data_IF_961306952246
#
_entry.id   IF_961306952246
#
_cell.length_a   1.000
_cell.length_b   1.000
_cell.length_c   1.000
_cell.angle_alpha   90.00
_cell.angle_beta   90.00
_cell.angle_gamma   90.00
#
_symmetry.space_group_name_H-M   'P 1'
#
loop_
_entity.id
_entity.type
_entity.pdbx_description
1 polymer ?
#
# COMPACT_ATOMS: atom_id res chain seq x y z
N UNK A 1 15.67 -20.69 -19.67
CA UNK A 1 16.34 -19.22 -20.03
C UNK A 1 14.91 -18.61 -20.32
N UNK A 2 14.62 -17.28 -20.17
CA UNK A 2 13.51 -16.75 -20.64
C UNK A 2 13.99 -15.61 -21.82
N UNK A 3 13.42 -15.24 -23.26
CA UNK A 3 13.84 -14.59 -23.93
C UNK A 3 13.62 -13.14 -23.47
N UNK A 4 14.04 -12.35 -24.56
CA UNK A 4 13.83 -10.70 -25.00
C UNK A 4 12.61 -10.26 -25.09
N UNK A 5 11.68 -11.33 -25.94
CA UNK A 5 10.37 -11.39 -25.65
C UNK A 5 9.33 -11.34 -24.89
N UNK A 6 9.85 -12.78 -24.05
CA UNK A 6 8.83 -13.02 -22.41
C UNK A 6 9.37 -11.72 -21.94
N UNK A 7 10.41 -11.10 -21.76
CA UNK A 7 10.19 -10.22 -20.71
C UNK A 7 9.82 -8.49 -21.83
N UNK A 8 9.62 -8.58 -22.93
CA UNK A 8 9.01 -7.32 -23.05
C UNK A 8 7.42 -7.75 -22.78
N UNK A 9 7.18 -8.86 -23.14
CA UNK A 9 5.75 -9.38 -22.63
C UNK A 9 5.25 -8.93 -21.23
N UNK A 10 6.13 -9.57 -20.33
CA UNK A 10 5.75 -9.58 -18.94
C UNK A 10 5.88 -8.02 -18.53
N UNK A 11 6.88 -7.30 -19.18
CA UNK A 11 6.80 -6.11 -18.58
C UNK A 11 5.16 -4.97 -18.91
N UNK A 12 5.09 -5.39 -20.30
CA UNK A 12 3.30 -5.59 -20.59
C UNK A 12 2.57 -5.39 -19.50
N UNK A 13 2.31 -6.69 -19.17
CA UNK A 13 1.84 -6.73 -18.33
C UNK A 13 1.81 -6.54 -16.90
N UNK A 14 2.84 -6.56 -16.22
CA UNK A 14 3.48 -5.64 -15.36
C UNK A 14 2.79 -3.70 -15.43
N UNK A 15 2.99 -3.33 -16.32
CA UNK A 15 2.26 -1.91 -17.01
C UNK A 15 1.29 -1.45 -16.96
N UNK A 16 0.13 -3.37 -17.17
CA UNK A 16 -1.58 -3.56 -17.11
C UNK A 16 -1.58 -3.15 -15.60
N UNK A 17 -1.08 -4.02 -14.76
CA UNK A 17 -1.21 -4.40 -13.41
C UNK A 17 -1.32 -2.92 -12.46
N UNK A 18 -0.26 -1.80 -13.21
CA UNK A 18 0.40 -0.65 -12.37
C UNK A 18 -1.20 -0.04 -12.64
N UNK A 19 -2.09 -0.17 -13.90
CA UNK A 19 -3.60 0.70 -13.47
C UNK A 19 -4.30 0.63 -12.70
N UNK A 20 -3.96 -0.70 -11.98
CA UNK A 20 -5.05 -1.18 -10.69
C UNK A 20 -4.27 -0.61 -9.64
N UNK A 21 -3.72 0.00 -9.49
CA UNK A 21 -2.82 0.73 -8.12
C UNK A 21 -3.82 1.59 -7.25
N UNK A 22 -4.37 2.03 -7.70
CA UNK A 22 -5.71 3.13 -6.76
C UNK A 22 -6.44 2.31 -6.37
N UNK A 23 -7.59 0.80 -6.93
CA UNK A 23 -8.66 0.74 -7.38
C UNK A 23 -8.58 -0.83 -6.58
N UNK A 24 -7.18 -1.66 -7.00
CA UNK A 24 -7.54 -3.02 -6.40
C UNK A 24 -7.34 -3.35 -5.30
N UNK A 25 -7.02 -2.53 -4.19
CA UNK A 25 -7.18 -3.08 -2.59
C UNK A 25 -8.13 -3.33 -1.83
N UNK A 26 -8.65 -4.40 -1.05
CA UNK A 26 -7.27 -4.94 -1.02
C UNK A 26 -6.78 -6.59 -1.43
N UNK A 27 -7.22 -7.02 -2.95
CA UNK A 27 -6.27 -7.42 -3.37
C UNK A 27 -5.16 -7.20 -4.36
N UNK A 28 -4.19 -8.19 -5.01
CA UNK A 28 -3.17 -7.90 -5.33
C UNK A 28 -3.31 -6.54 -6.68
N UNK A 29 -2.90 -6.13 -6.89
CA UNK A 29 -2.19 -5.51 -8.83
C UNK A 29 -1.70 -6.80 -9.41
N UNK A 30 -3.04 -6.87 -10.47
CA UNK A 30 -2.31 -8.28 -11.29
C UNK A 30 -2.90 -7.60 -12.66
N UNK A 31 -1.69 -8.05 -13.74
CA UNK A 31 -1.97 -7.92 -15.06
C UNK A 31 -1.42 -9.24 -16.15
N UNK A 32 -2.44 -9.61 -16.67
CA UNK A 32 -2.61 -10.36 -17.98
C UNK A 32 -2.59 -10.09 -19.67
N UNK A 33 -1.43 -10.57 -20.12
CA UNK A 33 -0.94 -10.63 -21.87
C UNK A 33 -1.28 -11.89 -22.29
N UNK A 34 -1.87 -12.19 -23.36
CA UNK A 34 -1.91 -13.27 -24.22
C UNK A 34 -1.68 -12.97 -25.76
N UNK A 35 -0.49 -14.03 -26.00
CA UNK A 35 0.06 -14.11 -27.37
C UNK A 35 -0.55 -15.29 -27.96
N UNK A 36 -0.95 -15.24 -29.12
CA UNK A 36 -0.70 -16.60 -30.03
C UNK A 36 0.02 -16.77 -30.89
N UNK A 37 0.77 -17.91 -31.57
CA UNK A 37 2.29 -17.78 -32.53
C UNK A 37 1.69 -16.63 -33.77
N UNK A 38 2.28 -16.08 -33.86
CA UNK A 38 1.98 -15.55 -35.24
C UNK A 38 2.23 -15.96 -37.10
N UNK A 39 0.59 -15.90 -37.64
CA UNK A 39 0.79 -16.24 -38.88
C UNK A 39 1.45 -15.04 -39.67
N UNK A 40 1.88 -14.78 -40.72
CA UNK A 40 3.05 -14.12 -41.22
C UNK A 40 2.67 -12.94 -42.13
N UNK A 41 1.06 -12.59 -41.62
CA UNK A 41 -0.02 -11.59 -42.27
C UNK A 41 -0.11 -10.12 -41.18
N UNK A 42 0.95 -9.46 -41.38
CA UNK A 42 0.68 -8.15 -40.82
C UNK A 42 -0.14 -7.64 -40.21
N UNK A 43 -0.39 -7.50 -38.86
CA UNK A 43 -0.50 -5.98 -38.18
C UNK A 43 0.70 -5.41 -36.77
N UNK A 44 1.16 -4.14 -37.47
CA UNK A 44 2.13 -4.02 -35.73
C UNK A 44 1.27 -3.18 -35.15
N UNK A 45 1.66 -3.93 -33.81
CA UNK A 45 1.09 -3.29 -32.95
C UNK A 45 1.98 -2.03 -32.26
N UNK A 46 1.25 -1.14 -31.81
CA UNK A 46 2.21 0.10 -30.98
C UNK A 46 2.09 -0.24 -29.84
N UNK A 47 3.31 -0.26 -28.93
CA UNK A 47 3.33 -0.21 -27.76
C UNK A 47 3.08 0.84 -26.90
N UNK A 48 2.17 1.17 -26.75
CA UNK A 48 2.49 2.49 -25.68
C UNK A 48 3.03 2.55 -24.51
N UNK A 49 3.88 2.64 -24.45
CA UNK A 49 4.83 2.52 -22.57
C UNK A 49 4.40 4.04 -22.39
N UNK A 50 4.58 4.38 -21.28
CA UNK A 50 4.63 5.74 -20.40
C UNK A 50 6.17 6.29 -21.20
N UNK A 51 5.90 7.18 -21.87
CA UNK A 51 6.88 8.10 -22.86
C UNK A 51 8.33 7.52 -23.31
N UNK A 52 7.89 6.34 -23.84
CA UNK A 52 8.84 5.96 -24.87
C UNK A 52 7.74 5.02 -25.77
N UNK A 53 7.71 5.48 -26.96
CA UNK A 53 7.23 4.52 -28.41
C UNK A 53 8.22 3.51 -28.65
N UNK A 54 8.44 2.52 -28.58
CA UNK A 54 9.33 1.43 -28.80
C UNK A 54 8.30 0.51 -29.93
N UNK A 55 8.46 0.70 -31.09
CA UNK A 55 7.56 -0.27 -32.12
C UNK A 55 8.36 -1.45 -32.20
N UNK A 56 7.64 -2.28 -31.31
CA UNK A 56 7.88 -3.60 -31.69
C UNK A 56 7.68 -4.44 -32.97
N UNK A 57 7.96 -5.78 -33.72
CA UNK A 57 7.18 -6.19 -34.94
C UNK A 57 6.62 -7.61 -34.21
N UNK A 58 5.84 -7.63 -34.51
CA UNK A 58 4.85 -9.21 -34.43
C UNK A 58 6.14 -10.40 -34.48
N UNK A 59 6.65 -10.80 -35.08
CA UNK A 59 8.47 -10.97 -35.13
C UNK A 59 9.28 -10.99 -34.26
N UNK A 60 9.14 -9.78 -33.55
CA UNK A 60 10.22 -9.24 -32.23
C UNK A 60 9.63 -10.73 -31.44
N UNK A 61 8.78 -10.40 -31.24
CA UNK A 61 7.41 -10.75 -29.64
C UNK A 61 7.73 -12.21 -30.08
N UNK A 62 7.82 -12.73 -30.98
CA UNK A 62 7.72 -14.22 -31.20
C UNK A 62 5.99 -14.60 -31.47
N UNK A 63 5.36 -13.42 -31.41
CA UNK A 63 3.94 -13.90 -31.67
C UNK A 63 2.81 -12.58 -31.36
N UNK A 64 1.31 -12.49 -31.47
CA UNK A 64 0.97 -11.71 -31.86
C UNK A 64 -0.23 -11.68 -30.38
N UNK A 65 -0.21 -9.94 -29.95
CA UNK A 65 -0.74 -9.95 -28.44
C UNK A 65 -2.42 -10.18 -28.94
N UNK A 66 -3.31 -11.25 -28.32
CA UNK A 66 -4.59 -11.59 -29.12
C UNK A 66 -5.58 -11.16 -27.54
N UNK A 67 -5.23 -10.57 -26.88
CA UNK A 67 -5.76 -10.41 -24.89
C UNK A 67 -5.05 -9.48 -24.32
N UNK A 68 -5.37 -8.42 -23.44
CA UNK A 68 -4.59 -7.73 -22.70
C UNK A 68 -6.01 -8.09 -21.29
N UNK A 69 -5.41 -7.88 -20.03
CA UNK A 69 -6.56 -7.68 -18.81
C UNK A 69 -5.36 -7.06 -17.96
N UNK A 70 -6.40 -6.49 -16.73
CA UNK A 70 -5.53 -5.95 -15.30
C UNK A 70 -6.78 -6.31 -14.55
N UNK A 71 -6.62 -6.22 -13.21
CA UNK A 71 -7.26 -6.57 -12.43
C UNK A 71 -7.49 -5.22 -11.83
N UNK A 72 -9.51 -4.79 -12.22
CA UNK A 72 -9.88 -3.53 -12.13
C UNK A 72 -10.24 -3.08 -10.71
N UNK A 73 -10.85 -3.91 -9.95
CA UNK A 73 -11.35 -3.32 -8.62
C UNK A 73 -11.69 -4.49 -7.43
N UNK A 74 -11.76 -4.92 -6.20
CA UNK A 74 -11.62 -5.93 -5.31
C UNK A 74 -13.08 -6.26 -6.04
N UNK A 75 -13.23 -7.74 -5.67
CA UNK A 75 -14.87 -8.15 -6.12
C UNK A 75 -15.48 -8.14 -7.86
N UNK A 76 -14.29 -7.69 -8.79
CA UNK A 76 -14.42 -7.83 -10.29
C UNK A 76 -13.74 -9.30 -10.55
N UNK A 77 -13.62 -9.22 -11.48
CA UNK A 77 -12.94 -10.10 -12.51
C UNK A 77 -11.43 -10.12 -12.65
N UNK A 78 -10.79 -10.78 -12.70
CA UNK A 78 -9.36 -10.91 -12.55
C UNK A 78 -8.52 -10.72 -13.53
N UNK A 79 -7.57 -10.72 -13.89
CA UNK A 79 -7.01 -10.07 -15.31
C UNK A 79 -6.76 -10.83 -16.12
N UNK A 80 -6.49 -12.14 -15.95
CA UNK A 80 -6.33 -13.12 -16.93
C UNK A 80 -8.08 -13.78 -17.51
N UNK A 81 -9.20 -13.33 -16.44
CA UNK A 81 -10.60 -13.08 -17.26
C UNK A 81 -10.61 -12.19 -18.42
N UNK A 82 -9.94 -11.17 -17.77
CA UNK A 82 -10.45 -9.07 -19.00
C UNK A 82 -9.40 -10.14 -20.43
N UNK A 83 -8.07 -10.61 -20.20
CA UNK A 83 -7.38 -11.00 -21.19
C UNK A 83 -7.84 -11.79 -21.82
N UNK A 84 -8.28 -13.12 -21.01
CA UNK A 84 -9.04 -14.05 -22.52
C UNK A 84 -10.45 -13.93 -22.51
N UNK A 85 -11.28 -13.06 -22.12
CA UNK A 85 -12.19 -12.41 -22.62
C UNK A 85 -12.08 -11.14 -23.72
N UNK A 86 -10.83 -10.85 -23.89
CA UNK A 86 -10.51 -10.09 -24.66
C UNK A 86 -9.86 -11.14 -26.04
N UNK A 87 -9.56 -11.82 -25.65
CA UNK A 87 -9.03 -13.09 -26.65
C UNK A 87 -10.22 -13.71 -27.40
N UNK A 88 -11.25 -14.29 -26.95
CA UNK A 88 -11.70 -15.17 -27.39
C UNK A 88 -11.27 -16.55 -27.68
N UNK A 89 -11.31 -17.26 -29.03
CA UNK A 89 -11.04 -18.24 -29.20
C UNK A 89 -9.05 -18.04 -30.03
N UNK A 90 -9.11 -16.84 -29.63
CA UNK A 90 -7.10 -16.57 -30.19
C UNK A 90 -6.79 -17.16 -29.23
N UNK A 91 -7.27 -17.14 -27.74
CA UNK A 91 -6.67 -18.07 -26.58
C UNK A 91 -5.98 -19.37 -26.42
N UNK A 92 -7.05 -20.30 -27.95
CA UNK A 92 -6.37 -21.29 -27.73
C UNK A 92 -4.98 -21.69 -28.77
N UNK A 93 -4.31 -21.86 -27.77
CA UNK A 93 -2.74 -22.15 -28.03
C UNK A 93 -1.88 -21.46 -27.70
N UNK A 94 -2.44 -20.37 -27.00
CA UNK A 94 -1.87 -19.20 -26.55
C UNK A 94 -1.08 -19.12 -25.29
N UNK A 95 0.43 -18.10 -25.11
CA UNK A 95 1.08 -18.04 -23.98
C UNK A 95 0.37 -16.85 -23.38
N UNK A 96 0.35 -17.14 -22.20
CA UNK A 96 0.07 -16.09 -20.91
C UNK A 96 0.82 -15.41 -19.94
N UNK A 97 0.75 -14.45 -20.08
CA UNK A 97 2.30 -13.52 -19.15
C UNK A 97 1.49 -13.01 -18.11
N UNK A 98 1.05 -13.71 -17.03
CA UNK A 98 0.54 -12.98 -15.88
C UNK A 98 1.55 -12.96 -14.67
N UNK A 99 1.59 -11.38 -13.89
CA UNK A 99 2.57 -10.92 -13.30
C UNK A 99 2.13 -11.67 -11.51
N UNK A 100 1.48 -12.51 -11.41
CA UNK A 100 0.96 -13.21 -9.84
C UNK A 100 0.12 -14.55 -10.50
N UNK A 101 0.69 -15.78 -9.71
CA UNK A 101 0.27 -16.97 -9.84
C UNK A 101 -1.31 -16.72 -10.02
N UNK A 102 -1.87 -17.29 -11.24
CA UNK A 102 -3.23 -17.61 -11.12
C UNK A 102 -3.94 -18.31 -10.30
N UNK A 103 -4.96 -17.67 -9.49
CA UNK A 103 -5.66 -18.31 -8.36
C UNK A 103 -6.34 -19.97 -8.96
N UNK A 104 -6.61 -20.58 -8.03
CA UNK A 104 -6.74 -22.39 -8.30
C UNK A 104 -7.79 -22.64 -6.89
N UNK A 105 -7.80 -21.56 -5.93
CA UNK A 105 -9.40 -21.49 -5.31
C UNK A 105 -10.43 -20.64 -5.61
N UNK A 106 -11.82 -21.51 -5.70
CA UNK A 106 -13.04 -21.24 -5.73
C UNK A 106 -13.16 -19.97 -4.55
N UNK A 107 -13.02 -18.55 -5.25
CA UNK A 107 -13.37 -17.71 -4.78
C UNK A 107 -15.05 -16.53 -4.71
N UNK A 108 -15.27 -15.54 -5.31
CA UNK A 108 -16.38 -15.41 -5.73
C UNK A 108 -16.81 -15.44 -7.10
N UNK A 109 -15.32 -15.77 -7.91
CA UNK A 109 -15.34 -15.89 -9.28
C UNK A 109 -14.46 -17.92 -9.21
N UNK A 110 -14.96 -18.52 -10.23
CA UNK A 110 -14.38 -19.37 -10.51
C UNK A 110 -12.59 -19.40 -10.62
N UNK A 111 -12.11 -20.17 -10.58
CA UNK A 111 -10.33 -20.22 -10.15
C UNK A 111 -9.92 -19.58 -11.86
N UNK A 112 -9.08 -18.66 -12.06
CA UNK A 112 -8.60 -18.38 -12.96
C UNK A 112 -7.49 -19.44 -13.90
N UNK A 113 -7.03 -20.53 -13.05
CA UNK A 113 -6.49 -21.53 -13.38
C UNK A 113 -7.39 -22.42 -14.30
N UNK A 114 -8.60 -22.68 -13.72
CA UNK A 114 -9.57 -23.65 -14.61
C UNK A 114 -9.75 -22.69 -16.16
N UNK A 115 -9.81 -21.52 -15.92
CA UNK A 115 -10.02 -20.72 -16.77
C UNK A 115 -9.53 -20.38 -18.39
N UNK A 116 -7.88 -20.59 -17.80
CA UNK A 116 -6.91 -20.47 -18.49
C UNK A 116 -6.75 -22.09 -19.37
N UNK A 117 -6.98 -22.96 -18.57
CA UNK A 117 -6.81 -24.46 -19.12
C UNK A 117 -8.05 -24.61 -20.11
N UNK A 118 -9.14 -24.09 -19.53
CA UNK A 118 -10.31 -24.52 -20.21
C UNK A 118 -10.10 -23.56 -22.04
N UNK A 119 -9.82 -22.61 -21.68
CA UNK A 119 -9.73 -21.52 -23.28
C UNK A 119 -8.31 -22.16 -23.58
N UNK A 120 -7.57 -23.36 -23.37
CA UNK A 120 -6.75 -24.06 -24.53
C UNK A 120 -5.06 -23.07 -23.90
N UNK A 121 -5.16 -22.24 -23.44
CA UNK A 121 -3.71 -22.04 -22.81
C UNK A 121 -2.46 -22.94 -23.35
N UNK A 122 -1.51 -22.89 -23.89
CA UNK A 122 -0.54 -23.67 -23.92
C UNK A 122 0.84 -23.86 -22.56
N UNK A 123 1.11 -22.85 -22.56
CA UNK A 123 1.86 -21.90 -21.90
C UNK A 123 1.88 -20.46 -21.58
N UNK A 124 2.29 -20.59 -19.46
CA UNK A 124 1.80 -19.68 -18.94
C UNK A 124 3.25 -19.09 -18.23
N UNK A 125 3.85 -18.29 -18.65
CA UNK A 125 4.62 -17.32 -17.64
C UNK A 125 4.22 -16.57 -16.84
N UNK A 126 4.32 -16.61 -15.24
CA UNK A 126 4.41 -15.82 -14.48
C UNK A 126 5.84 -15.20 -13.82
N UNK A 127 5.29 -14.03 -13.38
CA UNK A 127 6.38 -13.74 -12.55
C UNK A 127 6.67 -13.78 -11.09
N UNK A 128 5.57 -14.15 -10.26
CA UNK A 128 6.25 -14.19 -8.77
C UNK A 128 4.80 -15.59 -8.41
N UNK A 129 5.29 -16.43 -7.93
CA UNK A 129 4.06 -17.29 -7.17
C UNK A 129 3.38 -16.33 -5.90
N UNK A 130 2.48 -16.61 -5.94
CA UNK A 130 1.38 -15.99 -4.55
C UNK A 130 1.82 -16.22 -3.80
N UNK A 131 2.35 -15.01 -2.32
CA UNK A 131 2.61 -15.30 -1.57
C UNK A 131 1.62 -15.28 -0.40
N UNK A 132 0.38 -15.94 -0.50
CA UNK A 132 -0.78 -16.22 0.34
C UNK A 132 -0.18 -17.92 0.45
N UNK A 133 -0.06 -18.69 1.82
CA UNK A 133 0.62 -19.87 2.35
C UNK A 133 -0.82 -20.97 2.09
N UNK A 134 -1.97 -20.55 1.92
CA UNK A 134 -3.14 -21.03 1.35
C UNK A 134 -3.38 -21.37 -0.38
N UNK A 135 -2.46 -20.70 -1.16
CA UNK A 135 -2.71 -21.22 -2.43
C UNK A 135 -1.57 -20.82 -3.12
N UNK A 136 0.41 -20.33 -2.56
CA UNK A 136 1.60 -21.03 -2.98
C UNK A 136 1.40 -21.84 -3.31
N UNK A 137 1.97 -21.40 -5.15
CA UNK A 137 2.40 -23.42 -6.31
C UNK A 137 1.20 -23.96 -6.32
N UNK A 138 0.02 -23.66 -5.73
CA UNK A 138 -1.32 -24.88 -6.22
C UNK A 138 -1.78 -24.51 -7.69
N UNK A 139 -1.59 -22.94 -8.35
CA UNK A 139 -2.03 -22.79 -9.48
C UNK A 139 -0.95 -23.25 -9.99
N UNK A 140 -0.09 -22.88 -10.14
CA UNK A 140 1.01 -23.53 -11.26
C UNK A 140 1.21 -25.28 -10.83
N UNK A 141 0.70 -25.92 -10.18
CA UNK A 141 1.10 -27.24 -10.03
C UNK A 141 -0.69 -27.86 -10.88
N UNK A 142 -1.39 -27.28 -10.57
CA UNK A 142 -2.91 -27.59 -11.11
C UNK A 142 -2.35 -27.04 -13.04
N UNK A 143 -1.80 -26.27 -13.12
CA UNK A 143 -1.30 -25.74 -14.96
C UNK A 143 -0.68 -26.64 -15.42
N UNK A 144 0.49 -27.41 -14.60
CA UNK A 144 1.35 -28.28 -14.96
C UNK A 144 0.37 -29.64 -15.07
N UNK A 145 0.07 -30.04 -13.87
CA UNK A 145 -1.32 -31.31 -13.92
C UNK A 145 -2.29 -31.46 -15.33
N UNK A 146 -2.46 -30.26 -15.60
CA UNK A 146 -3.43 -30.08 -17.10
C UNK A 146 -2.33 -30.12 -18.50
N UNK A 147 -1.41 -30.58 -18.39
CA UNK A 147 -0.42 -30.05 -19.62
C UNK A 147 0.09 -29.02 -19.71
N UNK A 148 0.10 -28.56 -19.19
CA UNK A 148 -0.17 -26.48 -19.73
C UNK A 148 2.05 -26.25 -18.88
N UNK A 149 2.64 -25.57 -20.18
CA UNK A 149 3.73 -25.60 -19.85
C UNK A 149 4.19 -24.50 -18.84
N UNK A 150 4.67 -24.65 -18.01
CA UNK A 150 4.22 -23.15 -16.75
C UNK A 150 6.07 -22.68 -16.13
N UNK A 151 6.68 -21.45 -16.66
CA UNK A 151 7.52 -21.09 -16.06
C UNK A 151 7.03 -19.96 -14.95
N UNK A 152 8.24 -19.59 -13.88
CA UNK A 152 7.70 -18.98 -12.92
C UNK A 152 9.49 -17.90 -12.68
N UNK A 153 9.36 -16.72 -12.36
CA UNK A 153 9.98 -15.39 -11.75
C UNK A 153 10.85 -15.18 -12.92
N UNK A 154 9.88 -14.61 -13.94
CA UNK A 154 9.76 -13.22 -14.65
C UNK A 154 9.59 -12.22 -14.23
N UNK A 155 11.04 -10.83 -14.18
CA UNK A 155 10.68 -10.11 -13.55
C UNK A 155 10.30 -10.27 -12.22
N UNK A 156 10.11 -10.98 -11.38
CA UNK A 156 9.73 -11.23 -9.94
C UNK A 156 10.19 -10.11 -9.44
N UNK A 157 10.60 -9.07 -9.16
CA UNK A 157 11.69 -8.11 -8.18
C UNK A 157 10.76 -6.37 -8.53
N UNK A 158 10.03 -6.59 -9.90
CA UNK A 158 9.27 -5.87 -9.94
C UNK A 158 7.49 -5.91 -10.31
N UNK A 159 7.37 -7.43 -10.01
CA UNK A 159 5.90 -7.73 -9.75
C UNK A 159 5.93 -7.38 -8.22
N UNK A 160 6.90 -7.73 -7.21
CA UNK A 160 7.29 -7.92 -5.91
C UNK A 160 6.93 -6.24 -5.72
N UNK A 161 7.75 -5.53 -6.21
CA UNK A 161 7.80 -3.59 -5.61
C UNK A 161 6.38 -3.36 -6.19
N UNK A 162 5.18 -3.91 -6.63
CA UNK A 162 4.69 -3.41 -7.32
C UNK A 162 3.05 -3.74 -6.39
N UNK A 163 3.45 -5.06 -5.08
CA UNK A 163 2.33 -5.36 -4.69
C UNK A 163 3.27 -5.79 -3.20
N UNK A 164 4.00 -5.22 -2.93
CA UNK A 164 4.58 -5.02 -1.11
C UNK A 164 3.80 -4.98 -0.05
N UNK A 165 2.89 -4.34 -0.14
CA UNK A 165 2.12 -4.48 0.91
C UNK A 165 1.02 -5.65 0.83
N UNK A 166 0.80 -6.35 -0.31
CA UNK A 166 -0.12 -7.64 -0.54
C UNK A 166 0.46 -8.77 0.35
N UNK A 167 2.06 -8.88 -0.03
CA UNK A 167 3.29 -9.87 0.13
C UNK A 167 3.46 -9.60 1.63
N UNK A 168 3.99 -8.33 2.27
CA UNK A 168 3.53 -8.19 3.42
C UNK A 168 2.21 -8.68 4.25
N UNK A 169 1.58 -8.05 3.98
CA UNK A 169 -0.03 -8.66 4.80
C UNK A 169 0.09 -10.36 5.17
N UNK A 170 0.66 -10.82 3.34
CA UNK A 170 0.66 -12.20 3.29
C UNK A 170 1.49 -13.18 4.44
N UNK A 171 2.64 -12.82 4.06
CA UNK A 171 4.00 -13.88 4.77
C UNK A 171 3.93 -13.25 6.39
N UNK A 172 3.66 -11.95 6.48
CA UNK A 172 4.33 -11.34 8.13
C UNK A 172 2.75 -10.93 9.24
N UNK A 173 1.60 -11.17 8.24
CA UNK A 173 0.38 -10.43 8.83
C UNK A 173 0.28 -9.15 8.86
N UNK A 174 0.62 -8.13 8.71
CA UNK A 174 1.05 -6.51 8.95
C UNK A 174 0.97 -6.13 7.61
N UNK A 175 0.47 -5.27 7.60
CA UNK A 175 0.39 -4.10 6.44
C UNK A 175 2.16 -3.86 6.45
N UNK A 176 2.17 -3.05 4.93
CA UNK A 176 3.63 -2.20 4.74
C UNK A 176 3.66 -0.88 5.54
N UNK A 177 4.53 -0.51 6.22
CA UNK A 177 4.18 0.57 6.72
C UNK A 177 5.32 1.52 6.43
N UNK A 178 4.70 2.55 5.51
CA UNK A 178 5.03 3.49 4.73
C UNK A 178 5.11 5.14 5.70
N UNK A 179 6.04 5.57 6.58
CA UNK A 179 5.92 6.88 6.76
C UNK A 179 6.40 7.68 6.51
N UNK A 180 5.60 9.01 6.14
CA UNK A 180 5.76 10.03 5.44
C UNK A 180 6.04 10.85 6.17
N UNK A 181 7.07 12.12 5.49
CA UNK A 181 7.89 13.05 6.65
C UNK A 181 7.83 14.23 5.12
N UNK A 182 7.36 15.83 5.77
CA UNK A 182 7.75 16.78 4.61
C UNK A 182 8.41 17.79 5.90
N UNK A 183 9.86 17.89 4.93
CA UNK A 183 10.63 18.70 5.94
C UNK A 183 12.04 19.84 5.58
N UNK A 184 12.39 20.81 6.20
CA UNK A 184 13.54 21.44 5.57
C UNK A 184 14.77 20.52 5.71
N UNK A 185 15.72 20.95 4.63
CA UNK A 185 16.75 20.31 4.39
C UNK A 185 17.57 19.85 5.97
N UNK A 186 17.55 20.51 6.68
CA UNK A 186 17.97 20.78 8.27
C UNK A 186 17.07 19.80 9.15
N UNK A 187 16.01 19.21 8.13
CA UNK A 187 15.30 17.86 9.01
C UNK A 187 14.43 18.46 9.84
N UNK A 188 13.37 19.33 9.65
CA UNK A 188 12.29 20.24 10.99
C UNK A 188 11.30 19.92 9.72
N UNK A 189 10.30 19.89 10.19
CA UNK A 189 8.67 19.59 10.13
C UNK A 189 7.67 20.86 10.36
N UNK A 190 7.82 21.69 11.37
CA UNK A 190 7.18 23.12 11.64
C UNK A 190 8.49 24.04 12.70
N UNK A 191 7.76 24.98 13.07
CA UNK A 191 8.44 25.88 13.22
C UNK A 191 8.15 25.81 14.82
N UNK A 192 8.76 26.51 16.12
CA UNK A 192 8.75 26.22 17.36
C UNK A 192 6.94 26.88 17.92
N UNK A 193 6.58 27.37 17.02
CA UNK A 193 4.79 27.94 17.49
C UNK A 193 4.36 26.67 16.95
N UNK A 194 4.77 25.90 15.88
CA UNK A 194 4.03 25.10 15.20
C UNK A 194 3.10 24.87 13.93
N UNK A 195 4.15 25.95 13.10
CA UNK A 195 3.26 26.54 11.97
C UNK A 195 4.22 25.69 11.18
N UNK A 196 3.54 24.97 10.52
CA UNK A 196 4.18 24.28 9.43
C UNK A 196 4.07 24.30 7.92
N UNK A 197 2.61 25.21 6.76
CA UNK A 197 2.45 24.90 5.96
C UNK A 197 2.87 26.81 5.28
N UNK A 198 3.42 26.38 4.05
CA UNK A 198 3.85 25.86 3.70
C UNK A 198 5.70 25.12 3.80
N UNK A 199 6.20 23.87 3.98
CA UNK A 199 7.56 24.11 3.67
C UNK A 199 7.83 23.37 2.40
N UNK A 200 7.27 22.52 1.93
CA UNK A 200 7.45 21.85 0.51
C UNK A 200 6.58 22.31 -0.45
N UNK A 201 6.94 22.22 -1.71
CA UNK A 201 6.30 23.06 -2.97
C UNK A 201 5.18 22.14 -3.10
N UNK A 202 3.81 22.51 -4.10
CA UNK A 202 3.20 22.58 -4.87
C UNK A 202 3.44 20.86 -5.28
N UNK A 203 4.01 20.95 -6.21
CA UNK A 203 4.55 19.56 -6.69
C UNK A 203 4.79 17.89 -5.67
N UNK A 204 5.10 18.45 -4.41
CA UNK A 204 5.42 17.67 -3.82
C UNK A 204 4.23 16.97 -2.44
N UNK A 205 3.37 18.34 -2.72
CA UNK A 205 2.19 18.49 -2.15
C UNK A 205 0.93 17.35 -2.57
N UNK A 206 0.84 17.38 -4.33
CA UNK A 206 0.48 16.51 -5.05
C UNK A 206 1.25 15.16 -5.41
N UNK A 207 2.27 14.89 -5.09
CA UNK A 207 2.46 13.38 -5.53
C UNK A 207 2.28 13.02 -3.84
N UNK A 208 2.45 13.72 -2.84
CA UNK A 208 2.12 13.15 -1.85
C UNK A 208 0.59 12.59 -1.78
N UNK A 209 -0.35 13.39 -2.30
CA UNK A 209 -1.88 12.79 -2.73
C UNK A 209 -1.79 11.29 -3.60
N UNK A 210 -0.98 11.55 -4.30
CA UNK A 210 -0.95 10.65 -5.14
C UNK A 210 -0.89 8.65 -4.24
N UNK A 211 0.52 9.15 -3.24
CA UNK A 211 1.05 8.30 -2.38
C UNK A 211 -0.40 7.94 -1.31
N UNK A 212 -1.11 9.25 -0.89
CA UNK A 212 -2.06 8.61 -0.24
C UNK A 212 -3.72 7.64 -0.97
N UNK A 213 -3.34 7.82 -2.17
CA UNK A 213 -4.17 7.23 -3.15
C UNK A 213 -4.12 5.50 -3.01
N UNK A 214 -3.00 5.53 -3.13
CA UNK A 214 -2.40 4.07 -2.99
C UNK A 214 -2.05 3.19 -2.14
N UNK A 215 -2.22 4.02 -0.71
CA UNK A 215 -2.76 3.40 0.37
C UNK A 215 -4.36 2.77 1.06
N UNK A 216 -4.13 1.93 1.44
CA UNK A 216 -5.23 1.23 2.46
C UNK A 216 -5.84 2.04 3.46
N UNK A 217 -4.82 2.47 4.26
CA UNK A 217 -5.10 3.23 5.35
C UNK A 217 -4.30 4.50 5.21
N UNK A 218 -4.55 5.74 5.84
CA UNK A 218 -3.79 6.81 6.59
C UNK A 218 -4.19 7.18 8.17
N UNK A 219 -2.80 6.38 8.82
CA UNK A 219 -2.58 7.07 10.26
C UNK A 219 -1.84 8.35 10.53
N UNK A 220 -2.77 8.90 11.70
CA UNK A 220 -2.13 9.87 12.61
C UNK A 220 -2.30 9.90 13.74
N UNK A 221 -1.70 10.78 14.39
CA UNK A 221 -1.86 10.86 16.14
C UNK A 221 -2.41 12.66 16.42
N UNK A 222 -3.03 12.32 17.48
CA UNK A 222 -4.07 13.34 18.28
C UNK A 222 -3.45 14.57 17.68
N UNK A 223 -1.94 14.74 18.18
CA UNK A 223 -1.06 16.09 18.15
C UNK A 223 -1.14 16.64 16.98
N UNK A 224 -0.92 15.86 15.90
CA UNK A 224 -1.44 16.46 14.52
C UNK A 224 -3.05 16.96 14.27
N UNK A 225 -3.73 16.47 14.84
CA UNK A 225 -5.43 16.93 14.77
C UNK A 225 -5.09 17.94 14.97
N UNK A 226 -4.73 18.06 16.51
CA UNK A 226 -4.81 19.35 17.37
C UNK A 226 -4.07 20.61 16.38
N UNK A 227 -3.21 20.57 15.66
CA UNK A 227 -1.98 21.38 15.24
C UNK A 227 -2.84 21.74 13.41
N UNK A 228 -3.11 21.23 12.81
CA UNK A 228 -3.39 21.23 11.60
C UNK A 228 -4.91 20.58 11.54
N UNK A 229 -5.46 20.44 11.80
CA UNK A 229 -7.14 20.04 11.50
C UNK A 229 -7.41 19.32 10.16
N UNK A 230 -6.68 18.08 10.28
CA UNK A 230 -6.64 17.75 8.28
C UNK A 230 -7.80 16.60 8.38
N UNK A 231 -8.10 16.83 6.98
CA UNK A 231 -9.23 15.94 6.66
C UNK A 231 -8.37 14.50 6.02
N UNK A 232 -7.24 14.27 5.84
CA UNK A 232 -6.14 13.22 5.66
C UNK A 232 -7.41 12.69 3.91
N UNK A 233 -7.95 13.20 3.45
CA UNK A 233 -8.57 12.84 1.96
C UNK A 233 -7.75 12.88 0.96
N UNK A 234 -7.94 12.56 -0.09
CA UNK A 234 -7.27 12.06 -1.72
C UNK A 234 -7.83 13.85 -2.46
N UNK A 235 -7.04 14.10 -2.88
CA UNK A 235 -7.45 15.42 -3.84
C UNK A 235 -6.27 15.83 -4.63
N UNK A 236 -6.67 16.72 -5.68
CA UNK A 236 -5.70 16.97 -6.66
C UNK A 236 -5.11 16.30 -7.22
N UNK A 237 -5.04 14.38 -7.48
CA UNK A 237 -4.85 13.81 -8.10
C UNK A 237 -4.47 14.37 -9.69
N UNK A 238 -3.44 14.12 -10.47
CA UNK A 238 -3.07 14.30 -11.75
C UNK A 238 -3.89 13.95 -12.61
N UNK A 239 -4.27 14.05 -14.09
CA UNK A 239 -5.73 13.60 -14.32
C UNK A 239 -5.31 12.41 -15.15
N UNK A 240 -4.03 11.75 -15.40
CA UNK A 240 -3.34 10.48 -15.57
C UNK A 240 -3.93 9.91 -14.23
N UNK A 241 -3.82 10.10 -13.38
CA UNK A 241 -3.93 8.81 -12.01
C UNK A 241 -5.74 8.77 -11.74
N UNK A 242 -6.64 9.67 -12.33
CA UNK A 242 -7.90 9.43 -12.42
C UNK A 242 -8.42 8.34 -12.65
N UNK A 243 -9.45 7.75 -11.96
CA UNK A 243 -10.14 6.30 -12.10
C UNK A 243 -10.75 6.38 -13.23
N UNK A 244 -10.78 5.67 -14.28
CA UNK A 244 -11.27 5.68 -15.94
C UNK A 244 -12.97 6.20 -15.33
N UNK A 245 -13.56 5.52 -14.89
CA UNK A 245 -14.79 5.60 -14.12
C UNK A 245 -14.92 5.90 -12.23
N UNK A 246 -15.91 6.47 -11.92
CA UNK A 246 -16.32 6.51 -10.66
C UNK A 246 -15.83 7.48 -9.85
N UNK A 247 -15.82 7.96 -8.38
CA UNK A 247 -15.29 8.49 -7.29
C UNK A 247 -13.92 8.26 -7.32
N UNK A 248 -12.53 8.72 -6.73
CA UNK A 248 -11.56 8.54 -6.54
C UNK A 248 -11.89 7.65 -4.84
N UNK A 249 -11.08 6.71 -4.72
CA UNK A 249 -11.29 5.80 -3.33
C UNK A 249 -10.43 6.38 -2.46
N UNK A 250 -10.96 6.60 -1.39
CA UNK A 250 -10.60 7.50 -0.26
C UNK A 250 -9.79 6.30 0.48
N UNK A 251 -8.75 6.29 1.22
CA UNK A 251 -8.27 5.17 2.04
C UNK A 251 -8.66 5.41 3.73
N UNK A 252 -8.99 4.67 4.09
CA UNK A 252 -9.47 4.32 5.64
C UNK A 252 -8.55 5.25 5.99
N UNK A 253 -9.32 6.10 7.03
CA UNK A 253 -8.59 6.90 8.40
C UNK A 253 -8.58 6.49 9.81
N UNK A 254 -7.32 6.69 9.86
CA UNK A 254 -7.21 5.73 11.52
C UNK A 254 -6.31 6.93 12.54
N UNK A 255 -7.18 7.10 13.39
CA UNK A 255 -6.21 8.00 14.66
C UNK A 255 -6.17 7.40 15.69
N UNK A 256 -4.98 7.81 16.26
CA UNK A 256 -4.36 7.35 17.40
C UNK A 256 -4.52 8.34 18.28
N UNK A 257 -5.53 8.21 19.14
CA UNK A 257 -6.28 9.02 20.47
C UNK A 257 -5.91 8.33 21.80
N UNK A 258 -5.25 8.35 22.22
CA UNK A 258 -4.70 7.33 24.12
C UNK A 258 -6.12 7.64 24.84
N UNK A 259 -6.61 8.85 24.63
CA UNK A 259 -7.25 9.31 26.11
C UNK A 259 -8.51 9.96 25.38
N UNK A 260 -8.62 9.94 23.94
CA UNK A 260 -10.13 10.37 23.43
C UNK A 260 -10.33 12.10 23.61
N UNK A 261 -8.65 12.85 22.97
CA UNK A 261 -8.67 14.03 23.53
C UNK A 261 -9.52 14.70 22.40
N UNK A 262 -9.82 14.15 21.13
CA UNK A 262 -10.21 14.63 19.75
C UNK A 262 -11.46 15.61 20.42
N UNK A 263 -11.49 16.62 19.16
CA UNK A 263 -12.91 17.72 19.32
C UNK A 263 -13.98 16.94 18.46
N UNK A 264 -15.18 16.29 18.74
CA UNK A 264 -16.39 16.16 17.92
C UNK A 264 -16.54 17.06 16.72
N UNK A 265 -16.33 18.60 16.54
CA UNK A 265 -16.58 18.58 15.90
C UNK A 265 -15.03 19.11 14.26
N UNK A 266 -14.06 18.34 15.14
CA UNK A 266 -12.78 18.44 13.90
C UNK A 266 -13.06 17.77 12.90
N UNK A 267 -12.20 18.20 11.52
CA UNK A 267 -13.03 18.35 9.98
C UNK A 267 -12.47 16.44 10.16
N UNK A 268 -11.72 16.02 10.71
CA UNK A 268 -11.46 14.56 10.83
C UNK A 268 -12.88 13.64 11.44
N UNK A 269 -13.31 14.02 12.10
CA UNK A 269 -14.57 13.06 12.47
C UNK A 269 -16.01 13.61 11.45
N UNK A 270 -15.58 15.11 11.35
CA UNK A 270 -16.96 15.42 10.48
C UNK A 270 -16.75 14.97 8.94
N UNK A 271 -15.62 14.43 8.61
CA UNK A 271 -15.56 13.42 7.47
C UNK A 271 -16.46 12.28 7.19
N UNK A 272 -16.19 11.84 8.63
CA UNK A 272 -17.45 10.15 8.65
C UNK A 272 -15.99 9.20 8.66
N UNK A 273 -16.19 7.73 8.64
CA UNK A 273 -15.84 6.92 8.22
C UNK A 273 -13.70 6.79 9.09
N UNK A 274 -14.17 7.00 9.93
CA UNK A 274 -12.72 7.19 10.99
C UNK A 274 -12.80 5.98 12.24
N UNK A 275 -11.37 5.03 12.15
CA UNK A 275 -11.21 4.23 13.20
C UNK A 275 -10.43 5.26 13.94
N UNK A 276 -10.99 5.75 15.16
CA UNK A 276 -10.36 5.98 16.23
C UNK A 276 -9.55 5.18 17.19
N UNK A 277 -8.56 5.03 17.53
CA UNK A 277 -8.18 3.88 18.52
C UNK A 277 -7.48 4.51 19.23
N UNK A 278 -7.97 3.91 20.62
CA UNK A 278 -7.39 4.60 22.23
C UNK A 278 -6.54 3.34 22.92
N UNK A 279 -6.57 3.93 24.26
CA UNK A 279 -6.31 3.44 25.20
C UNK A 279 -6.90 3.21 26.59
N UNK A 280 -8.24 3.68 26.57
CA UNK A 280 -8.99 3.62 27.74
C UNK A 280 -9.64 2.30 27.86
N UNK A 281 -9.87 1.87 29.36
CA UNK A 281 -10.42 1.31 29.99
C UNK A 281 -12.32 1.41 29.10
N UNK A 282 -12.87 0.42 28.21
CA UNK A 282 -14.31 0.04 28.12
C UNK A 282 -15.41 0.56 28.83
N UNK A 283 -15.36 0.82 30.47
CA UNK A 283 -16.21 0.72 31.07
C UNK A 283 -15.91 2.65 31.13
N UNK A 284 -15.06 3.06 30.83
CA UNK A 284 -15.35 4.52 30.75
C UNK A 284 -16.09 5.42 29.34
N UNK A 285 -16.03 4.65 28.89
CA UNK A 285 -16.82 5.03 27.19
C UNK A 285 -18.55 4.46 27.43
N UNK A 286 -18.63 3.54 28.09
CA UNK A 286 -19.80 3.00 28.15
C UNK A 286 -20.53 3.83 29.94
N UNK A 287 -20.37 3.85 30.72
CA UNK A 287 -21.04 4.81 32.04
C UNK A 287 -19.97 5.74 32.65
N UNK A 288 -19.53 5.78 31.88
CA UNK A 288 -17.70 6.56 32.84
C UNK A 288 -18.16 8.04 32.51
N UNK A 289 -17.33 8.89 32.52
CA UNK A 289 -16.93 10.57 32.12
C UNK A 289 -16.72 10.28 30.75
N UNK A 290 -16.62 9.85 29.62
CA UNK A 290 -16.54 9.94 28.07
C UNK A 290 -17.20 9.20 27.89
N UNK A 291 -18.33 8.60 28.48
CA UNK A 291 -19.78 8.33 27.31
C UNK A 291 -20.65 9.24 26.78
N UNK A 292 -20.72 10.14 27.41
CA UNK A 292 -21.45 10.66 26.31
C UNK A 292 -20.45 11.37 25.09
N UNK A 293 -19.27 11.58 25.40
CA UNK A 293 -18.42 11.87 24.19
C UNK A 293 -18.32 10.58 23.30
N UNK A 294 -18.51 10.13 23.79
CA UNK A 294 -17.72 8.57 23.31
C UNK A 294 -19.47 8.25 22.59
N UNK A 295 -20.38 8.32 22.59
CA UNK A 295 -21.51 8.54 21.53
C UNK A 295 -21.50 9.01 20.89
N UNK A 296 -21.39 10.70 21.24
CA UNK A 296 -21.50 12.06 20.31
C UNK A 296 -20.42 11.25 18.69
N UNK A 297 -19.23 10.85 19.41
CA UNK A 297 -18.49 10.34 18.36
C UNK A 297 -18.72 9.08 17.32
N UNK A 298 -19.54 7.85 17.84
CA UNK A 298 -20.05 7.17 17.52
C UNK A 298 -21.00 7.66 16.47
N UNK A 299 -22.04 8.39 16.91
CA UNK A 299 -23.46 8.93 16.21
C UNK A 299 -22.96 9.92 15.26
N UNK A 300 -21.21 10.10 15.15
CA UNK A 300 -20.63 10.59 13.82
C UNK A 300 -20.07 9.58 12.80
N UNK A 301 -20.27 8.71 13.06
CA UNK A 301 -19.88 7.18 12.72
C UNK A 301 -18.13 7.40 12.89
N UNK A 302 -17.62 7.55 13.82
CA UNK A 302 -16.66 7.44 14.18
C UNK A 302 -16.70 5.37 14.62
N UNK A 303 -15.90 4.80 14.47
CA UNK A 303 -15.71 3.73 14.94
C UNK A 303 -14.33 3.79 16.52
N UNK A 304 -14.57 3.16 17.66
CA UNK A 304 -14.02 3.52 18.56
C UNK A 304 -13.41 2.22 19.09
N UNK A 305 -11.94 2.06 18.84
CA UNK A 305 -11.11 0.43 19.31
C UNK A 305 -10.03 0.79 20.35
N UNK A 306 -10.55 -0.17 21.05
CA UNK A 306 -9.32 -0.29 22.69
C UNK A 306 -8.47 -0.78 22.13
N UNK A 307 -7.00 -0.75 22.09
CA UNK A 307 -5.92 -1.14 21.90
C UNK A 307 -5.01 -0.57 23.06
N UNK A 308 -5.33 -1.24 24.35
CA UNK A 308 -3.91 -0.38 25.42
C UNK A 308 -2.65 -1.51 25.72
N UNK A 309 -1.72 -0.99 25.40
CA UNK A 309 -0.58 -1.70 25.69
C UNK A 309 -0.30 -1.99 26.93
N UNK A 310 -0.08 -3.77 26.77
CA UNK A 310 0.39 -4.43 27.77
C UNK A 310 0.72 -3.97 29.36
N UNK A 311 0.63 -4.04 29.99
CA UNK A 311 1.06 -3.78 31.43
C UNK A 311 2.20 -4.53 31.80
N UNK A 312 3.45 -4.07 31.90
CA UNK A 312 4.57 -4.60 32.67
C UNK A 312 4.49 -5.07 34.30
N UNK A 313 4.98 -6.55 34.21
CA UNK A 313 4.70 -6.78 35.46
C UNK A 313 5.10 -6.41 37.11
N UNK A 314 6.28 -5.40 36.46
CA UNK A 314 7.02 -4.58 37.17
C UNK A 314 6.53 -3.73 37.96
N UNK A 315 5.42 -2.97 37.68
CA UNK A 315 4.62 -1.79 38.57
C UNK A 315 3.34 -2.25 39.48
N UNK A 316 4.31 -2.30 40.68
CA UNK A 316 3.40 -1.85 41.71
C UNK A 316 2.08 -2.34 41.87
N UNK A 317 1.52 -2.66 42.88
CA UNK A 317 -0.20 -2.54 43.19
C UNK A 317 -0.16 -1.56 43.33
N UNK A 318 -0.46 -0.66 43.00
CA UNK A 318 -1.13 1.16 43.56
C UNK A 318 -2.31 0.65 44.10
N UNK A 319 -2.57 1.44 44.73
CA UNK A 319 -4.28 1.24 45.31
C UNK A 319 -5.14 1.17 44.50
N UNK A 320 -6.37 0.96 44.31
CA UNK A 320 -7.41 1.12 43.45
C UNK A 320 -7.95 2.98 43.70
N UNK A 321 -7.57 3.68 42.46
CA UNK A 321 -8.45 5.04 42.65
C UNK A 321 -8.56 5.33 41.21
N UNK A 322 -9.71 6.07 41.64
CA UNK A 322 -10.56 6.04 40.30
C UNK A 322 -9.87 6.82 38.90
N UNK A 323 -8.38 7.35 38.94
CA UNK A 323 -8.11 7.96 37.80
C UNK A 323 -6.38 7.45 37.41
N UNK A 324 -6.37 6.14 37.08
CA UNK A 324 -4.77 5.92 36.54
C UNK A 324 -4.90 6.73 35.09
N UNK A 325 -3.66 7.22 34.85
CA UNK A 325 -3.05 7.58 33.47
C UNK A 325 -3.08 6.49 32.86
N UNK A 326 -4.08 6.88 31.44
CA UNK A 326 -4.38 6.01 30.56
C UNK A 326 -2.74 5.55 29.66
N UNK A 327 -2.96 3.81 29.12
CA UNK A 327 -1.66 3.69 28.69
C UNK A 327 -1.55 4.00 27.14
N UNK A 328 -0.45 3.94 26.84
CA UNK A 328 -0.10 4.20 25.29
C UNK A 328 -1.08 3.11 24.32
N UNK A 329 -1.42 3.36 23.18
CA UNK A 329 -2.17 2.95 21.92
C UNK A 329 -0.76 1.39 22.23
N UNK A 330 -1.39 0.52 22.13
CA UNK A 330 -0.29 -0.87 21.40
C UNK A 330 -0.33 -0.51 20.09
N UNK A 331 1.16 -0.57 19.13
CA UNK A 331 0.81 -0.29 17.72
C UNK A 331 1.14 -1.45 17.38
N UNK A 332 1.32 -2.32 17.73
CA UNK A 332 1.72 -3.88 17.36
C UNK A 332 0.98 -4.42 16.92
N UNK A 333 -0.69 -4.32 18.35
CA UNK A 333 -1.87 -5.13 18.24
C UNK A 333 -2.62 -4.02 17.08
N UNK A 334 -2.40 -3.05 16.69
CA UNK A 334 -3.11 -1.81 15.77
C UNK A 334 -2.58 -2.48 14.82
N UNK A 335 -1.54 -2.62 13.94
CA UNK A 335 -0.85 -2.88 12.82
C UNK A 335 -1.67 -4.45 12.33
N UNK A 336 -1.54 -5.35 13.29
CA UNK A 336 -2.18 -6.75 13.62
C UNK A 336 -3.86 -6.64 13.05
N UNK A 337 -4.74 -6.07 13.76
CA UNK A 337 -5.95 -5.60 13.49
C UNK A 337 -6.23 -5.15 12.18
N UNK A 338 -5.27 -4.29 11.53
CA UNK A 338 -5.56 -3.50 10.28
C UNK A 338 -5.13 -4.37 8.91
N UNK A 339 -4.13 -5.05 9.13
CA UNK A 339 -3.78 -6.71 8.54
C UNK A 339 -5.18 -7.10 8.10
N UNK A 340 -5.60 -7.61 9.55
CA UNK A 340 -6.81 -8.78 9.53
C UNK A 340 -8.13 -7.62 8.97
N UNK A 341 -8.15 -6.25 8.71
CA UNK A 341 -9.05 -5.74 8.38
C UNK A 341 -9.15 -5.80 6.63
N UNK A 342 -8.13 -5.91 6.21
CA UNK A 342 -7.37 -6.04 4.85
C UNK A 342 -6.33 -4.98 4.27
N UNK A 343 -6.03 -4.48 5.55
CA UNK A 343 -4.80 -3.24 5.04
C UNK A 343 -3.49 -3.57 4.43
N UNK A 344 -2.92 -3.77 3.05
CA UNK A 344 -1.65 -4.14 2.88
C UNK A 344 -0.90 -2.70 2.96
N UNK A 345 -1.31 -1.42 2.57
CA UNK A 345 -0.33 -0.57 2.46
C UNK A 345 -0.74 0.70 3.50
N UNK A 346 -0.45 0.77 4.80
CA UNK A 346 -0.67 2.26 5.47
C UNK A 346 0.42 3.14 5.16
N UNK A 347 -0.22 4.09 5.19
CA UNK A 347 0.37 5.35 5.11
C UNK A 347 0.68 6.33 6.34
N UNK A 348 1.64 6.54 6.84
CA UNK A 348 1.58 7.53 8.05
C UNK A 348 1.97 8.78 8.05
N UNK A 349 0.85 9.76 8.08
CA UNK A 349 1.16 11.18 8.41
C UNK A 349 0.95 11.91 9.51
N UNK A 350 1.56 11.61 10.22
CA UNK A 350 1.79 12.28 11.84
C UNK A 350 2.95 13.23 12.52
N UNK A 351 2.88 13.67 13.15
CA UNK A 351 4.01 14.65 14.24
C UNK A 351 5.32 13.70 14.66
N UNK A 352 6.15 14.39 15.09
CA UNK A 352 7.67 13.58 15.47
C UNK A 352 7.62 12.45 16.68
N UNK A 353 6.66 12.92 17.51
CA UNK A 353 6.17 11.71 18.73
C UNK A 353 5.48 9.92 18.56
N UNK A 354 4.69 10.34 17.54
CA UNK A 354 4.08 9.13 16.91
C UNK A 354 5.34 8.69 15.79
N UNK A 355 5.83 9.44 15.17
CA UNK A 355 7.06 8.56 14.14
C UNK A 355 8.09 8.36 14.69
N UNK A 356 8.55 8.94 15.89
CA UNK A 356 9.70 8.32 16.88
C UNK A 356 9.30 6.83 17.63
N UNK A 357 7.87 6.68 17.99
CA UNK A 357 7.34 5.82 18.80
C UNK A 357 7.10 4.35 17.29
N UNK A 358 6.77 4.63 15.86
CA UNK A 358 7.11 3.72 14.88
C UNK A 358 8.16 3.53 14.77
N UNK A 359 8.94 4.08 14.48
CA UNK A 359 10.40 3.63 14.85
C UNK A 359 11.35 2.84 15.43
N UNK A 360 11.02 3.77 16.95
CA UNK A 360 11.72 2.63 18.30
C UNK A 360 11.34 1.28 18.27
N UNK A 361 10.20 1.12 17.88
CA UNK A 361 9.26 -0.65 17.88
C UNK A 361 9.83 -0.75 16.84
N UNK A 362 10.65 -0.47 15.99
CA UNK A 362 10.52 -0.41 14.48
C UNK A 362 9.16 -1.38 13.83
N UNK A 363 8.42 -0.81 13.54
CA UNK A 363 7.40 -0.98 12.95
C UNK A 363 7.46 -0.52 11.30
N UNK A 364 7.93 0.26 10.97
CA UNK A 364 8.20 1.47 10.15
C UNK A 364 9.00 0.69 8.48
N UNK A 365 8.60 0.24 7.43
CA UNK A 365 8.99 -0.84 6.42
C UNK A 365 9.85 0.32 5.57
N UNK A 366 9.15 1.63 5.16
CA UNK A 366 9.55 2.51 4.33
C UNK A 366 9.44 4.19 4.80
N UNK A 367 10.22 4.88 4.76
CA UNK A 367 10.27 6.74 4.75
C UNK A 367 10.23 7.00 3.30
N UNK A 368 9.24 7.77 3.66
CA UNK A 368 8.82 8.32 2.36
C UNK A 368 8.69 10.38 2.91
N UNK A 369 10.10 10.46 2.24
CA UNK A 369 10.75 12.52 2.95
C UNK A 369 10.36 12.66 1.32
N UNK A 370 9.99 14.12 2.01
CA UNK A 370 9.96 15.15 0.68
C UNK A 370 10.99 16.43 1.50
N UNK A 371 11.94 16.61 0.85
CA UNK A 371 13.08 17.41 1.52
C UNK A 371 13.25 19.16 0.74
N UNK A 372 12.49 19.65 1.31
CA UNK A 372 12.26 21.07 0.78
C UNK A 372 14.22 22.06 1.01
N UNK A 373 14.47 23.24 -0.15
CA UNK A 373 16.00 23.18 -0.20
C UNK A 373 15.37 24.82 0.91
N UNK A 374 15.29 24.62 1.87
CA UNK A 374 15.10 25.34 3.22
C UNK A 374 15.61 24.80 4.44
N UNK A 375 16.51 25.93 5.10
CA UNK A 375 16.63 25.95 6.76
C UNK A 375 15.75 26.17 7.46
N UNK A 376 15.48 26.17 9.10
CA UNK A 376 14.27 26.07 9.65
C UNK A 376 15.07 27.05 11.14
N UNK A 377 16.70 25.92 11.20
CA UNK A 377 17.36 26.09 12.71
C UNK A 377 16.73 25.17 13.55
N UNK A 378 16.54 25.60 15.44
CA UNK A 378 16.23 25.15 16.19
C UNK A 378 14.66 24.94 16.20
N UNK A 379 14.16 24.10 15.12
CA UNK A 379 12.70 23.55 15.05
C UNK A 379 12.46 22.44 15.43
N UNK A 380 10.91 22.07 15.67
CA UNK A 380 10.46 20.47 15.30
C UNK A 380 11.28 19.97 14.55
N UNK A 381 11.57 19.12 15.15
CA UNK A 381 12.41 17.72 14.30
C UNK A 381 10.87 16.69 14.01
N UNK A 382 11.61 16.16 12.58
CA UNK A 382 10.84 14.94 12.08
C UNK A 382 10.33 13.43 13.05
N UNK A 383 11.61 13.04 13.94
CA UNK A 383 11.21 12.08 14.49
C UNK A 383 11.42 12.46 15.63
N UNK A 384 11.21 12.21 17.15
CA UNK A 384 11.10 12.26 18.39
C UNK A 384 12.31 10.79 18.81
N UNK A 385 13.30 11.15 18.99
CA UNK A 385 14.13 9.48 19.01
C UNK A 385 15.88 10.16 20.36
N UNK A 386 15.19 9.21 20.97
CA UNK A 386 17.26 9.37 21.97
C UNK A 386 17.85 9.34 20.90
N UNK A 387 19.44 10.14 21.20
CA UNK A 387 20.50 9.72 20.85
C UNK A 387 20.85 8.55 21.05
N UNK A 388 21.34 7.52 19.82
CA UNK A 388 22.16 6.06 20.17
C UNK A 388 23.41 6.83 20.63
N UNK A 389 23.75 5.07 21.69
CA UNK A 389 24.78 5.25 22.62
C UNK A 389 26.59 5.80 21.46
N UNK A 390 25.98 4.90 20.30
CA UNK A 390 26.89 4.53 19.60
C UNK A 390 26.47 4.85 18.13
N UNK A 391 27.45 5.32 16.87
CA UNK A 391 27.20 5.68 15.63
C UNK A 391 26.51 3.92 14.61
N UNK A 392 27.68 3.01 15.14
CA UNK A 392 27.04 1.40 15.08
C UNK A 392 25.68 1.03 15.52
N UNK A 393 25.44 1.72 16.45
CA UNK A 393 23.78 1.35 17.05
C UNK A 393 22.86 2.23 16.20
N UNK A 394 22.99 3.52 15.56
CA UNK A 394 22.37 4.10 14.80
C UNK A 394 21.28 3.70 13.44
N UNK A 395 19.95 3.62 13.72
CA UNK A 395 19.36 2.93 13.09
C UNK A 395 19.47 3.04 11.45
N UNK A 396 19.51 2.37 10.71
CA UNK A 396 19.66 2.59 9.08
C UNK A 396 18.57 1.83 8.16
N UNK A 397 18.74 2.51 7.10
CA UNK A 397 17.95 2.66 6.09
C UNK A 397 18.84 1.81 5.31
N UNK A 398 18.34 2.26 3.77
CA UNK A 398 18.82 2.49 2.98
C UNK A 398 17.86 3.37 1.19
N UNK A 399 19.03 4.02 0.55
CA UNK A 399 17.90 4.88 0.08
C UNK A 399 17.22 3.49 -1.47
N UNK A 400 16.54 3.37 -1.47
CA UNK A 400 15.73 2.83 -2.92
C UNK A 400 15.36 3.79 -3.71
N UNK A 401 15.20 4.97 -3.62
CA UNK A 401 15.15 6.09 -5.23
C UNK A 401 15.28 7.44 -4.32
N UNK A 402 15.79 7.95 -4.95
CA UNK A 402 15.99 9.86 -5.27
C UNK A 402 15.67 10.34 -6.34
N UNK A 403 14.75 11.36 -5.83
CA UNK A 403 14.10 12.00 -7.15
C UNK A 403 13.80 13.54 -7.03
N UNK A 404 14.09 14.59 -7.95
CA UNK A 404 13.44 15.44 -8.24
C UNK A 404 11.75 15.65 -8.23
N UNK A 405 11.14 16.38 -7.29
CA UNK A 405 9.47 16.80 -7.26
C UNK A 405 9.64 18.29 -7.88
N UNK A 406 9.58 18.87 -8.42
CA UNK A 406 9.59 20.44 -8.41
C UNK A 406 10.42 21.07 -7.95
N UNK A 407 11.12 21.73 -6.80
CA UNK A 407 11.98 22.28 -6.03
C UNK A 407 12.81 21.66 -5.13
N UNK A 408 11.70 20.46 -4.40
CA UNK A 408 11.75 19.64 -3.32
C UNK A 408 13.04 18.32 -4.04
N UNK A 409 13.43 17.05 -3.05
CA UNK A 409 13.29 15.77 -3.32
C UNK A 409 12.86 15.13 -2.53
N UNK A 410 11.84 13.82 -3.04
CA UNK A 410 11.66 12.91 -2.87
C UNK A 410 12.41 11.75 -2.39
N UNK A 411 12.51 11.37 -1.18
CA UNK A 411 13.88 10.24 -0.92
C UNK A 411 12.80 8.71 -0.34
N UNK A 412 12.82 7.83 -0.98
CA UNK A 412 12.31 6.63 -0.61
C UNK A 412 13.80 5.69 0.05
N UNK A 413 13.04 5.54 1.12
CA UNK A 413 14.33 4.64 2.26
C UNK A 413 13.34 3.65 2.64
N UNK A 414 14.49 2.48 2.71
CA UNK A 414 13.76 0.58 3.36
C UNK A 414 14.63 0.28 4.35
N UNK A 415 14.01 0.16 5.42
CA UNK A 415 14.52 -0.91 6.39
C UNK A 415 15.25 -2.26 5.50
N UNK A 416 16.26 -2.35 6.04
CA UNK A 416 17.26 -3.79 5.49
C UNK A 416 16.69 -4.78 5.76
N UNK A 417 16.07 -5.14 7.22
CA UNK A 417 15.74 -6.29 7.79
C UNK A 417 14.48 -6.40 6.95
N UNK A 418 13.68 -5.27 7.18
CA UNK A 418 11.81 -5.46 7.09
C UNK A 418 11.84 -5.77 5.04
N UNK A 419 12.99 -4.59 4.53
CA UNK A 419 12.45 -5.08 2.66
C UNK A 419 13.14 -6.44 2.18
N UNK A 420 13.09 -7.82 3.14
CA UNK A 420 13.41 -8.90 2.54
C UNK A 420 11.81 -9.37 2.76
N UNK A 421 11.16 -9.01 1.89
CA UNK A 421 9.69 -9.75 1.88
C UNK A 421 9.80 -11.34 1.51
#
# INVERSE_FOLDING_TARGET
MFSEADRVLMGRALALARRGLWTTTPNPRVGCVLTAPGSASGAGFSLISDGAESAHSATDLGGVIVGEGWHHQAGQPHAEVHALSAAGERARGATAYVTLEPCAHHGRTPPCVEALIHAGVTRVIVAMEDPNPLVAGRGLARLRAAGVEVRCGLLADEALELNLGFVARMTRGLPWVRLKVAASLDGRTALPDGRSQWITGAAARADGHAWRARACAILTGIGTVRDDDPQLTVRDLPDHLLPVSGPIRQPQRVLIDSRLEIDPQARLVRAGDLLLVHALDPAWLIAGPLADKARLLQDHGVELLSLPQPRTPAAEPQAPGPLRPPSKVDLGALLAELARRGVNELHVEAGSALNGSLLREGWVDELLIYLAPALLGDSRAMFNLEPPESLELAKRFHFHAVEAVGDDLRILDRDRQRSKV
#
